data_IF_882778040072
#
_entry.id   IF_882778040072
#
_cell.length_a   1.000
_cell.length_b   1.000
_cell.length_c   1.000
_cell.angle_alpha   90.00
_cell.angle_beta   90.00
_cell.angle_gamma   90.00
#
_symmetry.space_group_name_H-M   'P 1'
#
loop_
_entity.id
_entity.type
_entity.pdbx_description
1 polymer ?
#
# COMPACT_ATOMS: atom_id res chain seq x y z
N UNK A 1 6.96 -22.70 11.32
CA UNK A 1 5.61 -22.25 12.43
C UNK A 1 5.52 -21.23 13.08
N UNK A 2 6.31 -21.40 14.36
CA UNK A 2 6.47 -20.05 15.15
C UNK A 2 6.51 -18.17 14.52
N UNK A 3 7.62 -18.53 13.53
CA UNK A 3 7.77 -17.45 12.75
C UNK A 3 6.63 -16.76 11.80
N UNK A 4 5.86 -17.90 10.77
CA UNK A 4 4.68 -17.76 10.41
C UNK A 4 3.42 -17.36 11.00
N UNK A 5 2.93 -17.43 12.22
CA UNK A 5 2.55 -17.28 13.18
C UNK A 5 2.63 -15.36 13.54
N UNK A 6 3.83 -15.26 13.60
CA UNK A 6 4.47 -14.12 13.94
C UNK A 6 4.26 -12.93 12.50
N UNK A 7 4.63 -13.37 11.20
CA UNK A 7 4.32 -12.45 10.28
C UNK A 7 2.49 -12.40 10.02
N UNK A 8 1.94 -13.39 10.48
CA UNK A 8 0.30 -13.58 9.81
C UNK A 8 -0.01 -12.03 11.32
N UNK A 9 0.47 -12.54 11.95
CA UNK A 9 0.04 -11.37 13.41
C UNK A 9 0.68 -10.01 13.12
N UNK A 10 2.03 -9.56 12.46
CA UNK A 10 2.23 -8.72 12.08
C UNK A 10 1.72 -8.14 10.73
N UNK A 11 0.99 -8.68 10.44
CA UNK A 11 -0.16 -8.56 8.77
C UNK A 11 -1.33 -8.14 9.59
N UNK A 12 -1.53 -8.95 10.63
CA UNK A 12 -2.91 -8.41 11.39
C UNK A 12 -2.87 -7.19 11.97
N UNK A 13 -1.90 -6.57 12.57
CA UNK A 13 -2.14 -5.49 13.33
C UNK A 13 -1.91 -4.62 13.08
N UNK A 14 -0.66 -4.86 11.77
CA UNK A 14 -0.47 -3.71 10.71
C UNK A 14 -1.91 -3.31 9.71
N UNK A 15 -2.24 -4.28 9.75
CA UNK A 15 -3.48 -4.18 8.67
C UNK A 15 -4.86 -3.12 9.26
N UNK A 16 -4.99 -3.53 10.44
CA UNK A 16 -5.83 -3.08 11.63
C UNK A 16 -5.15 -1.45 11.57
N UNK A 17 -4.19 -1.21 12.13
CA UNK A 17 -3.52 0.17 12.19
C UNK A 17 -3.40 0.99 10.80
N UNK A 18 -2.99 0.32 9.83
CA UNK A 18 -3.26 1.25 8.79
C UNK A 18 -4.79 1.35 8.09
N UNK A 19 -6.05 0.76 8.83
CA UNK A 19 -7.07 1.08 8.75
C UNK A 19 -7.26 1.98 9.82
N UNK A 20 -7.07 2.63 11.20
CA UNK A 20 -7.04 3.19 12.39
C UNK A 20 -6.82 4.59 11.60
N UNK A 21 -5.42 4.34 10.93
CA UNK A 21 -5.04 5.75 10.32
C UNK A 21 -5.26 6.54 9.51
N UNK A 22 -5.88 5.85 8.16
CA UNK A 22 -6.85 6.30 7.62
C UNK A 22 -8.03 6.76 7.89
N UNK A 23 -8.15 5.74 8.89
CA UNK A 23 -9.96 6.58 9.32
C UNK A 23 -9.64 8.03 10.01
N UNK A 24 -8.09 8.51 10.65
CA UNK A 24 -7.99 9.63 10.99
C UNK A 24 -7.01 10.55 10.05
N UNK A 25 -6.71 9.88 8.67
CA UNK A 25 -5.99 10.92 7.64
C UNK A 25 -6.30 12.39 7.58
N UNK A 26 -5.00 13.36 7.85
CA UNK A 26 -5.54 15.00 7.40
C UNK A 26 -5.37 14.97 6.52
N UNK A 27 -5.93 15.93 6.45
CA UNK A 27 -6.46 17.04 5.00
C UNK A 27 -5.62 17.93 5.05
N UNK A 28 -5.70 18.70 3.88
CA UNK A 28 -4.67 19.82 3.58
C UNK A 28 -4.87 20.57 4.29
N UNK A 29 -5.66 20.86 5.80
CA UNK A 29 -5.77 21.97 6.46
C UNK A 29 -5.48 22.03 7.97
N UNK A 30 -4.81 20.50 7.75
CA UNK A 30 -4.47 19.88 9.31
C UNK A 30 -3.11 20.31 9.37
N UNK A 31 -2.52 20.55 11.05
CA UNK A 31 -1.21 20.90 10.84
C UNK A 31 -0.46 20.27 10.58
N UNK A 32 0.66 21.04 10.15
CA UNK A 32 2.00 19.91 9.38
C UNK A 32 2.44 18.46 10.39
N UNK A 33 2.67 19.03 11.47
CA UNK A 33 2.84 17.63 12.56
C UNK A 33 1.90 16.61 12.77
N UNK A 34 0.42 16.50 12.17
CA UNK A 34 -0.24 15.86 12.18
C UNK A 34 -0.28 15.13 10.91
N UNK A 35 0.17 15.73 9.93
CA UNK A 35 0.75 14.98 8.38
C UNK A 35 1.35 14.52 8.54
N UNK A 36 2.43 14.91 9.14
CA UNK A 36 3.94 14.24 8.86
C UNK A 36 3.34 13.02 9.92
N UNK A 37 2.84 13.31 11.11
CA UNK A 37 2.74 11.97 12.16
C UNK A 37 1.94 11.02 11.81
N UNK A 38 1.12 11.39 10.61
CA UNK A 38 0.42 10.12 10.50
C UNK A 38 1.08 9.66 9.05
N UNK A 39 1.49 10.12 8.11
CA UNK A 39 1.74 9.52 6.93
C UNK A 39 2.72 8.89 7.38
N UNK A 40 4.07 9.23 8.33
CA UNK A 40 5.56 8.61 8.87
C UNK A 40 4.61 7.30 9.67
N UNK A 41 3.50 7.25 10.46
CA UNK A 41 3.30 6.13 10.92
C UNK A 41 2.77 5.18 10.02
N UNK A 42 1.87 5.75 8.86
CA UNK A 42 1.06 4.83 7.67
C UNK A 42 2.56 3.86 6.84
N UNK A 43 3.91 4.69 6.42
CA UNK A 43 5.23 4.34 6.18
C UNK A 43 5.95 3.29 6.89
N UNK A 44 5.86 3.00 8.35
CA UNK A 44 6.78 2.20 9.13
C UNK A 44 5.57 1.37 9.24
N UNK A 45 4.26 1.29 9.02
CA UNK A 45 3.48 0.03 9.18
C UNK A 45 3.12 -0.56 7.76
N UNK A 46 3.09 0.21 6.89
CA UNK A 46 2.88 -0.54 5.53
C UNK A 46 4.12 -1.18 4.83
N UNK A 47 5.56 -0.73 6.15
CA UNK A 47 7.06 -1.58 5.90
C UNK A 47 6.91 -2.90 6.50
N UNK A 48 6.52 -3.11 7.92
CA UNK A 48 5.94 -4.03 8.37
C UNK A 48 5.34 -5.15 7.30
N UNK A 49 4.09 -4.47 7.02
CA UNK A 49 3.36 -5.57 6.31
C UNK A 49 4.07 -5.86 4.90
N UNK A 50 5.15 -5.18 4.16
CA UNK A 50 6.15 -5.53 3.26
C UNK A 50 7.14 -6.79 3.82
N UNK A 51 7.40 -6.56 5.22
CA UNK A 51 8.61 -7.73 5.43
C UNK A 51 7.59 -8.56 6.14
N UNK A 52 6.81 -8.74 6.46
CA UNK A 52 6.24 -9.91 6.72
C UNK A 52 5.23 -10.70 5.51
N UNK A 53 5.07 -10.12 4.23
CA UNK A 53 4.61 -10.41 3.00
C UNK A 53 5.70 -11.35 2.38
N UNK A 54 6.66 -10.79 2.12
CA UNK A 54 8.01 -11.26 1.87
C UNK A 54 8.33 -12.52 2.20
N UNK A 55 8.55 -12.42 3.77
CA UNK A 55 8.59 -13.59 4.35
C UNK A 55 7.90 -14.57 4.33
N UNK A 56 6.61 -14.61 3.94
CA UNK A 56 5.41 -15.49 3.73
C UNK A 56 5.49 -15.81 2.60
N UNK A 57 5.64 -15.10 1.62
CA UNK A 57 5.35 -15.51 0.17
C UNK A 57 6.49 -16.86 -0.26
N UNK A 58 8.12 -16.47 0.25
CA UNK A 58 9.26 -17.86 0.24
C UNK A 58 9.77 -18.37 -0.81
N UNK A 59 9.67 -17.10 -1.60
CA UNK A 59 9.86 -17.11 -3.22
C UNK A 59 11.03 -18.59 -3.44
N UNK A 60 10.30 -19.43 -4.30
CA UNK A 60 10.88 -20.63 -4.91
C UNK A 60 10.82 -20.82 -6.13
N UNK A 61 9.55 -20.35 -6.96
CA UNK A 61 9.49 -20.21 -8.33
C UNK A 61 9.19 -18.99 -8.80
N UNK A 62 9.80 -19.17 -10.10
CA UNK A 62 10.16 -17.38 -11.16
C UNK A 62 8.50 -16.81 -10.65
N UNK A 63 7.14 -17.38 -10.76
CA UNK A 63 5.66 -16.43 -9.90
C UNK A 63 6.36 -15.90 -8.85
N UNK A 64 6.79 -16.47 -7.68
CA UNK A 64 6.97 -16.22 -6.87
C UNK A 64 7.70 -14.88 -6.41
N UNK A 65 8.96 -15.10 -7.33
CA UNK A 65 10.09 -13.62 -7.55
C UNK A 65 9.47 -13.16 -8.21
N UNK A 66 8.71 -12.75 -9.37
CA UNK A 66 7.56 -11.70 -9.66
C UNK A 66 6.88 -11.08 -8.98
N UNK A 67 6.05 -11.76 -8.37
CA UNK A 67 5.13 -11.37 -7.34
C UNK A 67 6.34 -10.69 -6.27
N UNK A 68 7.25 -11.15 -5.16
CA UNK A 68 8.03 -10.44 -4.43
C UNK A 68 8.35 -8.90 -5.57
N UNK A 69 8.58 -9.10 -6.66
CA UNK A 69 9.28 -8.39 -7.44
C UNK A 69 7.87 -7.30 -7.92
N UNK A 70 7.48 -6.98 -8.27
CA UNK A 70 6.47 -6.13 -8.87
C UNK A 70 5.63 -5.46 -7.61
N UNK A 71 5.17 -6.39 -6.60
CA UNK A 71 5.35 -6.09 -4.82
C UNK A 71 6.22 -4.92 -4.36
N UNK A 72 7.39 -5.23 -4.57
CA UNK A 72 8.45 -4.29 -3.95
C UNK A 72 8.36 -2.96 -3.92
N UNK A 73 8.71 -2.96 -5.73
CA UNK A 73 8.49 -1.93 -6.26
C UNK A 73 7.79 -0.89 -6.02
N UNK A 74 6.49 -1.72 -6.19
CA UNK A 74 4.89 -0.85 -6.10
C UNK A 74 4.94 -0.45 -4.78
N UNK A 75 5.66 -1.10 -3.27
CA UNK A 75 5.47 -0.65 -2.17
C UNK A 75 6.81 0.57 -2.21
N UNK A 76 7.46 0.06 -2.94
CA UNK A 76 8.44 1.57 -2.89
C UNK A 76 7.82 2.86 -3.50
N UNK A 77 7.21 2.72 -4.63
CA UNK A 77 7.30 3.85 -5.04
C UNK A 77 5.47 4.48 -4.28
N UNK A 78 4.28 3.42 -3.45
CA UNK A 78 3.48 3.90 -2.45
C UNK A 78 4.50 4.62 -1.33
N UNK A 79 5.69 3.78 -0.94
CA UNK A 79 6.60 4.64 -0.04
C UNK A 79 6.95 5.70 -0.29
N UNK A 80 7.12 6.35 -1.61
CA UNK A 80 8.06 7.44 -2.10
C UNK A 80 6.45 8.52 -2.74
N UNK A 81 5.72 8.03 -2.22
CA UNK A 81 4.18 8.93 -3.11
C UNK A 81 3.69 9.68 -1.47
N UNK A 82 3.78 8.46 -0.37
CA UNK A 82 3.35 8.77 1.12
C UNK A 82 4.65 9.95 1.66
N UNK A 83 5.81 9.82 1.35
CA UNK A 83 7.14 10.61 1.49
C UNK A 83 6.39 12.15 0.85
N UNK A 84 6.37 11.97 -0.44
CA UNK A 84 5.95 13.65 -1.09
C UNK A 84 4.60 13.60 -0.32
N UNK A 85 3.89 13.35 0.17
CA UNK A 85 2.54 13.70 0.58
C UNK A 85 2.61 14.19 2.06
N UNK A 86 3.24 13.23 2.84
CA UNK A 86 3.40 13.97 4.34
C UNK A 86 4.12 14.47 4.55
N UNK A 87 5.15 14.60 3.78
CA UNK A 87 6.24 15.88 4.67
C UNK A 87 7.00 16.71 3.54
N UNK A 88 6.87 16.51 2.01
CA UNK A 88 7.39 17.55 1.56
C UNK A 88 6.00 18.40 1.12
N UNK A 89 5.04 17.98 1.01
CA UNK A 89 3.90 18.92 0.81
C UNK A 89 3.48 19.84 1.82
N UNK A 90 3.70 19.53 3.27
CA UNK A 90 3.65 20.34 3.72
C UNK A 90 5.07 21.35 4.37
N UNK A 91 6.02 21.40 3.81
CA UNK A 91 6.85 22.05 3.91
C UNK A 91 7.39 23.60 2.78
N UNK A 92 6.45 22.73 1.52
CA UNK A 92 6.03 23.54 0.82
C UNK A 92 5.21 24.65 0.44
N UNK A 93 4.20 24.50 1.28
CA UNK A 93 3.19 25.17 1.84
C UNK A 93 3.78 26.51 2.67
N UNK A 94 4.73 26.14 3.45
CA UNK A 94 5.68 27.15 4.37
C UNK A 94 6.31 28.34 3.12
N UNK A 95 6.85 27.70 2.32
CA UNK A 95 7.36 28.78 1.23
C UNK A 95 7.19 29.68 0.98
N UNK A 96 7.69 30.65 0.65
CA UNK A 96 7.73 32.12 0.99
C UNK A 96 7.67 33.06 -0.42
N UNK A 97 7.56 32.28 -1.48
CA UNK A 97 8.36 32.85 -2.65
C UNK A 97 6.97 32.26 -3.84
N UNK A 98 6.23 32.90 -3.63
CA UNK A 98 4.73 32.11 -4.21
C UNK A 98 4.55 32.00 -6.08
N UNK A 99 5.39 32.68 -6.81
CA UNK A 99 5.52 32.01 -8.31
C UNK A 99 6.42 30.33 -8.27
N UNK A 100 7.84 30.35 -7.40
CA UNK A 100 8.22 29.19 -7.23
C UNK A 100 7.60 27.77 -6.76
N UNK A 101 6.52 28.67 -5.61
CA UNK A 101 5.90 27.74 -4.97
C UNK A 101 4.78 27.12 -5.48
N UNK A 102 3.85 27.76 -6.57
CA UNK A 102 3.18 26.87 -7.09
C UNK A 102 3.35 26.01 -8.36
N UNK A 103 4.49 26.33 -8.95
CA UNK A 103 5.31 25.32 -10.04
C UNK A 103 6.10 24.01 -9.39
N UNK A 104 6.05 24.64 -8.35
CA UNK A 104 7.14 23.45 -7.03
C UNK A 104 5.76 22.54 -6.52
N UNK A 105 4.83 23.34 -6.19
CA UNK A 105 3.75 22.55 -5.81
C UNK A 105 2.95 21.49 -6.77
N UNK A 106 2.91 21.75 -8.33
CA UNK A 106 2.08 21.04 -9.18
C UNK A 106 3.18 19.96 -9.17
N UNK A 107 4.76 20.45 -9.70
CA UNK A 107 5.68 19.48 -10.07
C UNK A 107 5.47 18.27 -8.88
N UNK A 108 5.94 18.56 -7.60
CA UNK A 108 5.59 17.26 -6.80
C UNK A 108 4.13 16.61 -6.45
N UNK A 109 3.12 17.43 -6.55
CA UNK A 109 1.48 16.95 -6.70
C UNK A 109 2.17 15.65 -7.85
N UNK A 110 2.17 16.28 -9.03
CA UNK A 110 2.51 15.37 -10.42
C UNK A 110 2.80 14.46 -9.58
N UNK A 111 4.02 14.24 -9.70
CA UNK A 111 5.17 13.35 -9.26
C UNK A 111 4.44 12.05 -8.17
N UNK A 112 3.59 12.75 -7.50
CA UNK A 112 3.10 11.94 -6.16
C UNK A 112 2.05 11.30 -6.91
N UNK A 113 1.18 11.79 -7.48
CA UNK A 113 -0.15 11.04 -8.30
C UNK A 113 0.62 10.13 -9.04
N UNK A 114 1.50 9.71 -9.96
CA UNK A 114 2.31 9.02 -10.65
C UNK A 114 2.97 7.71 -10.15
N UNK A 115 3.77 8.24 -8.49
CA UNK A 115 4.02 7.48 -7.74
C UNK A 115 3.18 6.44 -7.14
N UNK A 116 1.98 6.78 -6.66
CA UNK A 116 0.76 6.38 -6.20
C UNK A 116 0.09 5.23 -6.82
N UNK A 117 -0.25 5.74 -8.30
CA UNK A 117 -0.61 4.93 -9.57
C UNK A 117 0.47 3.73 -9.57
N UNK A 118 1.59 4.15 -9.64
CA UNK A 118 2.35 3.03 -9.94
C UNK A 118 2.62 1.93 -9.01
N UNK A 119 2.45 2.36 -7.63
CA UNK A 119 2.31 1.40 -6.09
C UNK A 119 1.40 0.93 -6.44
N UNK A 120 -0.19 1.16 -6.61
CA UNK A 120 -1.07 0.42 -6.79
C UNK A 120 -0.79 -0.43 -7.52
N UNK A 121 -0.53 -0.25 -8.49
CA UNK A 121 -0.75 -0.65 -9.52
C UNK A 121 0.19 -2.35 -9.32
N UNK A 122 1.74 -1.59 -9.30
CA UNK A 122 2.73 -2.85 -8.82
C UNK A 122 2.97 -3.47 -7.64
N UNK A 123 1.54 -3.33 -6.42
CA UNK A 123 1.03 -4.12 -5.14
C UNK A 123 -0.16 -4.87 -5.50
N UNK A 124 -0.69 -4.40 -6.56
CA UNK A 124 -1.90 -5.03 -7.17
C UNK A 124 -1.61 -6.61 -8.52
N UNK A 125 -0.66 -6.28 -9.02
CA UNK A 125 0.11 -7.20 -9.54
C UNK A 125 0.72 -8.53 -8.73
N UNK A 126 1.40 -7.48 -7.90
CA UNK A 126 1.96 -8.83 -7.16
C UNK A 126 1.01 -9.69 -6.25
N UNK A 127 -0.18 -8.41 -5.53
CA UNK A 127 -0.68 -9.48 -4.65
C UNK A 127 -1.30 -11.00 -5.48
N UNK A 128 -1.99 -10.31 -6.90
CA UNK A 128 -2.98 -10.97 -7.66
C UNK A 128 -1.59 -12.41 -8.01
N UNK A 129 -0.09 -12.24 -8.33
CA UNK A 129 0.23 -13.38 -8.76
C UNK A 129 0.62 -13.81 -7.93
N UNK A 130 0.94 -13.39 -6.24
CA UNK A 130 0.69 -14.81 -5.39
C UNK A 130 -0.52 -15.02 -5.26
N UNK A 131 -1.88 -14.49 -5.16
CA UNK A 131 -3.09 -15.11 -4.93
C UNK A 131 -3.14 -16.24 -6.25
N UNK A 132 -2.47 -16.10 -7.21
CA UNK A 132 -1.85 -17.54 -8.39
C UNK A 132 -1.87 -18.81 -7.71
N UNK A 133 -0.51 -18.54 -6.36
CA UNK A 133 -0.01 -19.35 -6.02
C UNK A 133 -1.08 -19.90 -4.73
N UNK A 134 -1.14 -19.35 -3.79
CA UNK A 134 -2.66 -19.77 -3.08
C UNK A 134 -3.60 -20.75 -3.83
N UNK A 135 -4.06 -20.35 -5.03
CA UNK A 135 -5.15 -21.37 -5.37
C UNK A 135 -4.90 -22.50 -6.08
N UNK A 136 -3.55 -22.57 -6.59
CA UNK A 136 -2.86 -23.93 -6.51
C UNK A 136 -2.55 -24.15 -5.07
N UNK A 137 -2.51 -23.94 -4.22
CA UNK A 137 -2.02 -24.49 -2.92
C UNK A 137 -3.23 -24.82 -2.52
N UNK A 138 -5.03 -24.58 -2.71
CA UNK A 138 -5.68 -24.50 -2.56
C UNK A 138 -6.74 -23.95 -1.98
N UNK A 139 -5.93 -22.65 -1.61
CA UNK A 139 -7.02 -21.56 -0.64
C UNK A 139 -7.46 -21.04 -1.85
N UNK A 140 -8.37 -21.19 -2.25
CA UNK A 140 -9.29 -20.91 -3.44
C UNK A 140 -10.46 -19.19 -3.23
N UNK A 141 -10.84 -19.41 -1.62
CA UNK A 141 -11.11 -18.23 -1.09
C UNK A 141 -10.49 -16.86 -0.87
N UNK A 142 -9.50 -17.41 -0.38
CA UNK A 142 -8.32 -15.99 -0.32
C UNK A 142 -7.43 -15.88 -1.35
N UNK A 143 -7.79 -16.71 -2.33
CA UNK A 143 -7.06 -16.61 -3.55
C UNK A 143 -7.74 -15.70 -4.66
N UNK A 144 -8.67 -16.14 -4.66
CA UNK A 144 -10.16 -15.08 -5.17
C UNK A 144 -10.21 -13.74 -4.74
N UNK A 145 -10.23 -13.74 -3.12
CA UNK A 145 -9.96 -11.95 -2.58
C UNK A 145 -9.33 -11.35 -2.98
N UNK A 146 -7.60 -12.00 -3.33
CA UNK A 146 -6.45 -11.39 -3.55
C UNK A 146 -6.80 -11.21 -5.24
N UNK A 147 -7.49 -11.77 -6.05
CA UNK A 147 -7.32 -11.48 -7.50
C UNK A 147 -8.17 -10.09 -6.92
N UNK A 148 -9.36 -9.87 -6.73
CA UNK A 148 -10.27 -8.64 -6.56
C UNK A 148 -9.21 -7.55 -6.40
N UNK A 149 -8.39 -7.51 -4.88
CA UNK A 149 -8.08 -6.78 -4.10
C UNK A 149 -6.76 -6.43 -4.78
N UNK A 150 -5.99 -7.20 -5.83
CA UNK A 150 -4.94 -6.98 -6.78
C UNK A 150 -5.77 -6.15 -7.80
N UNK A 151 -6.28 -6.92 -8.72
CA UNK A 151 -6.60 -6.48 -10.06
C UNK A 151 -7.81 -5.46 -10.11
N UNK A 152 -8.37 -5.53 -9.04
CA UNK A 152 -9.68 -4.46 -9.05
C UNK A 152 -9.23 -3.26 -9.06
N UNK A 153 -8.39 -2.79 -8.35
CA UNK A 153 -7.97 -1.53 -7.72
C UNK A 153 -7.28 -0.78 -9.20
N UNK A 154 -5.97 -2.04 -9.17
CA UNK A 154 -5.03 -1.75 -11.03
C UNK A 154 -5.90 -1.17 -12.13
N UNK A 155 -7.06 -2.26 -12.68
CA UNK A 155 -7.51 -1.86 -13.50
C UNK A 155 -8.66 -0.80 -13.62
N UNK A 156 -9.24 -0.50 -12.24
CA UNK A 156 -9.85 0.52 -12.04
C UNK A 156 -8.64 1.90 -12.30
N UNK A 157 -7.85 1.79 -11.74
CA UNK A 157 -6.84 3.11 -12.08
C UNK A 157 -6.27 3.20 -13.70
N UNK A 158 -6.13 1.65 -14.12
CA UNK A 158 -5.55 2.16 -15.66
C UNK A 158 -6.93 2.20 -16.48
N UNK A 159 -8.14 1.82 -16.77
CA UNK A 159 -9.02 1.92 -17.06
C UNK A 159 -10.07 3.30 -16.92
N UNK A 160 -9.16 4.46 -16.07
CA UNK A 160 -9.52 5.70 -15.63
C UNK A 160 -10.88 5.98 -15.25
N UNK A 161 -11.67 4.58 -14.21
CA UNK A 161 -12.80 4.63 -13.36
C UNK A 161 -12.16 5.46 -12.48
N UNK A 162 -11.36 5.48 -11.83
CA UNK A 162 -10.54 6.21 -10.13
C UNK A 162 -9.19 6.50 -10.89
N UNK A 163 -8.91 7.76 -9.90
CA UNK A 163 -7.88 8.21 -9.48
C UNK A 163 -7.01 8.12 -8.29
N UNK A 164 -5.49 8.83 -8.04
CA UNK A 164 -5.08 8.76 -6.78
C UNK A 164 -5.04 9.67 -6.08
N UNK A 165 -6.70 10.54 -6.33
CA UNK A 165 -6.85 11.34 -5.39
C UNK A 165 -7.78 10.45 -3.74
N UNK A 166 -7.98 11.68 -3.00
CA UNK A 166 -8.05 10.66 -1.72
C UNK A 166 -9.01 9.83 -1.39
N UNK A 167 -9.99 9.72 -2.27
CA UNK A 167 -11.16 9.08 -2.03
C UNK A 167 -10.33 7.29 -2.79
N UNK A 168 -10.12 7.71 -4.47
CA UNK A 168 -9.34 6.44 -4.68
C UNK A 168 -8.33 5.76 -4.33
N UNK A 169 -7.07 6.55 -3.81
CA UNK A 169 -6.09 5.97 -2.75
C UNK A 169 -6.87 4.67 -1.66
N UNK A 170 -7.75 5.96 -0.97
CA UNK A 170 -8.53 5.07 0.55
C UNK A 170 -9.40 3.60 -0.43
N UNK A 171 -9.79 3.80 -1.36
CA UNK A 171 -10.33 2.38 -2.14
C UNK A 171 -9.77 1.18 -2.30
N UNK A 172 -8.36 2.00 -2.73
CA UNK A 172 -7.53 0.90 -3.33
C UNK A 172 -6.50 0.42 -2.04
N UNK A 173 -6.39 1.31 -1.13
CA UNK A 173 -5.22 0.74 -0.10
C UNK A 173 -5.99 -0.01 1.26
N UNK A 174 -7.35 0.32 0.94
CA UNK A 174 -8.77 -0.19 1.77
C UNK A 174 -8.90 -2.23 1.37
N UNK A 175 -9.12 -1.92 -0.26
CA UNK A 175 -9.22 -3.25 -0.88
C UNK A 175 -7.92 -4.27 -0.60
N UNK A 176 -7.00 -3.58 -0.74
CA UNK A 176 -5.49 -4.17 -0.40
C UNK A 176 -5.05 -4.50 0.98
N UNK A 177 -5.49 -3.90 1.87
CA UNK A 177 -5.23 -4.07 3.12
C UNK A 177 -5.99 -5.15 3.61
N UNK A 178 -7.05 -4.88 3.50
CA UNK A 178 -8.05 -6.07 3.59
C UNK A 178 -8.12 -7.47 3.45
N UNK A 179 -7.18 -7.57 2.40
CA UNK A 179 -6.58 -8.84 1.86
C UNK A 179 -5.12 -8.97 2.61
N UNK A 180 -4.42 -8.17 2.63
CA UNK A 180 -3.54 -8.40 4.01
C UNK A 180 -3.83 -9.00 5.39
N UNK A 181 -4.90 -8.26 5.66
CA UNK A 181 -5.41 -8.75 6.76
C UNK A 181 -5.71 -9.83 7.10
N UNK A 182 -6.62 -10.51 6.01
CA UNK A 182 -7.27 -11.91 5.92
C UNK A 182 -6.75 -13.17 5.53
N UNK A 183 -5.13 -12.51 4.56
CA UNK A 183 -3.94 -13.32 4.93
C UNK A 183 -3.74 -13.78 6.13
N UNK A 184 -3.24 -12.34 7.13
CA UNK A 184 -2.98 -12.22 8.37
C UNK A 184 -3.29 -13.12 9.14
N UNK A 185 -4.50 -13.19 9.42
CA UNK A 185 -5.57 -13.62 10.20
C UNK A 185 -5.58 -15.24 10.11
N UNK A 186 -5.49 -15.83 8.30
CA UNK A 186 -5.03 -17.41 8.86
C UNK A 186 -3.93 -18.02 8.81
N UNK A 187 -3.01 -17.10 8.65
CA UNK A 187 -1.82 -17.29 8.95
C UNK A 187 -1.21 -17.45 10.45
N UNK A 188 -1.93 -16.24 10.95
CA UNK A 188 -1.86 -16.95 12.59
C UNK A 188 -2.90 -17.74 13.13
N UNK A 189 -3.52 -18.00 12.54
CA UNK A 189 -4.62 -19.32 12.84
C UNK A 189 -4.29 -20.75 12.64
N UNK A 190 -3.31 -20.45 11.35
CA UNK A 190 -2.90 -21.96 10.85
C UNK A 190 -1.65 -23.43 11.71
N UNK A 191 -1.21 -22.52 12.89
CA UNK A 191 -0.48 -23.69 13.58
C UNK A 191 -0.88 -23.49 15.03
#
# INVERSE_FOLDING_TARGET
MASDKTAGAMLTLSGLGSIALMAVHPTSNSPSTVISGVHGSLLIVMLVQASALLWLLKAKTLRDLAASVFYSVGMIATVGAGVLNGFLFPLLKSYQEPPMSDELFTLVWSLNQALAELGVIGVGIGIAAWSLGLWMSGERKLAGFGWIAGIGPSAGLVLGLTDMHLHGAMAAYGIQGAWVIALGVTRWRAG
#
